data_IF_018510777774
#
_entry.id   IF_018510777774
#
_cell.length_a   1.000
_cell.length_b   1.000
_cell.length_c   1.000
_cell.angle_alpha   90.00
_cell.angle_beta   90.00
_cell.angle_gamma   90.00
#
_symmetry.space_group_name_H-M   'P 1'
#
loop_
_entity.id
_entity.type
_entity.pdbx_description
1 polymer ?
#
# COMPACT_ATOMS: atom_id res chain seq x y z
N UNK A 1 -6.01 10.10 -32.19
CA UNK A 1 -5.88 9.19 -31.37
C UNK A 1 -4.58 9.43 -30.67
N UNK A 2 -3.95 8.64 -29.73
CA UNK A 2 -2.68 9.18 -29.04
C UNK A 2 -2.06 7.92 -29.40
N UNK A 3 -0.60 8.11 -30.54
CA UNK A 3 0.19 7.06 -30.62
C UNK A 3 1.38 7.31 -29.85
N UNK A 4 1.60 6.07 -29.38
CA UNK A 4 2.73 5.61 -28.70
C UNK A 4 3.76 5.03 -29.11
N UNK A 5 5.15 5.29 -28.91
CA UNK A 5 5.81 4.66 -29.28
C UNK A 5 6.76 4.11 -27.79
N UNK A 6 6.60 3.07 -27.91
CA UNK A 6 8.05 1.74 -26.82
C UNK A 6 9.08 1.49 -27.36
N UNK A 7 10.52 1.61 -26.42
CA UNK A 7 11.11 1.31 -26.24
C UNK A 7 11.84 0.39 -25.11
N UNK A 8 12.11 -1.03 -25.67
CA UNK A 8 12.43 -1.40 -24.17
C UNK A 8 13.95 -2.14 -24.51
N UNK A 9 15.06 -1.60 -23.43
CA UNK A 9 16.00 -1.75 -22.94
C UNK A 9 16.75 -2.84 -21.58
N UNK A 10 17.35 -3.95 -22.22
CA UNK A 10 17.70 -4.67 -20.84
C UNK A 10 19.39 -3.99 -19.97
N UNK A 11 18.87 -2.85 -19.18
CA UNK A 11 20.03 -2.12 -18.72
C UNK A 11 20.70 -3.51 -18.05
N UNK A 12 20.49 -4.25 -17.55
CA UNK A 12 21.30 -5.64 -16.71
C UNK A 12 20.61 -4.85 -14.96
N UNK A 13 22.19 -5.71 -14.00
CA UNK A 13 22.13 -5.07 -12.79
C UNK A 13 23.60 -4.41 -12.83
N UNK A 14 24.22 -3.99 -13.52
CA UNK A 14 25.29 -3.60 -13.44
C UNK A 14 25.24 -2.06 -13.94
N UNK A 15 26.06 -0.79 -13.62
CA UNK A 15 26.19 0.64 -13.89
C UNK A 15 26.79 0.86 -15.25
N UNK A 16 27.76 -0.29 -15.80
CA UNK A 16 28.24 0.04 -16.98
C UNK A 16 26.96 -0.47 -18.23
N UNK A 17 26.37 -1.16 -18.10
CA UNK A 17 25.14 -1.47 -19.11
C UNK A 17 24.03 -0.40 -19.12
N UNK A 18 23.93 0.13 -17.66
CA UNK A 18 22.73 1.46 -18.21
C UNK A 18 23.36 2.29 -18.39
N UNK A 19 24.80 2.96 -18.52
CA UNK A 19 25.93 3.72 -19.06
C UNK A 19 26.15 3.69 -20.21
N UNK A 20 26.36 2.29 -21.05
CA UNK A 20 25.96 1.66 -22.24
C UNK A 20 24.32 2.37 -23.33
N UNK A 21 23.25 1.82 -22.56
CA UNK A 21 22.08 2.01 -22.89
C UNK A 21 21.79 3.83 -23.05
N UNK A 22 22.10 4.66 -21.53
CA UNK A 22 22.21 5.61 -21.94
C UNK A 22 22.88 7.04 -23.22
N UNK A 23 24.30 6.33 -23.09
CA UNK A 23 25.36 7.06 -23.97
C UNK A 23 25.33 6.66 -25.59
N UNK A 24 24.52 5.36 -26.02
CA UNK A 24 24.60 4.48 -27.22
C UNK A 24 23.46 4.87 -28.13
N UNK A 25 22.15 5.39 -27.08
CA UNK A 25 20.76 4.98 -27.73
C UNK A 25 20.27 6.96 -27.64
N UNK A 26 19.46 7.26 -28.37
CA UNK A 26 19.16 8.63 -28.35
C UNK A 26 18.04 8.50 -27.72
N UNK A 27 17.99 8.28 -26.34
CA UNK A 27 16.89 8.38 -25.65
C UNK A 27 16.25 9.87 -25.16
N UNK A 28 17.21 11.04 -24.96
CA UNK A 28 16.62 12.40 -24.72
C UNK A 28 15.71 13.05 -25.79
N UNK A 29 15.28 12.01 -26.47
CA UNK A 29 13.45 12.15 -27.36
C UNK A 29 13.02 12.11 -26.66
N UNK A 30 12.50 10.90 -25.66
CA UNK A 30 11.36 10.46 -24.89
C UNK A 30 10.90 11.54 -23.92
N UNK A 31 10.01 11.26 -23.57
CA UNK A 31 8.98 11.76 -23.00
C UNK A 31 9.51 11.34 -21.43
N UNK A 32 9.08 9.90 -21.25
CA UNK A 32 9.19 9.25 -19.75
C UNK A 32 10.16 8.22 -19.93
N UNK A 33 11.19 7.88 -19.24
CA UNK A 33 11.59 6.81 -19.24
C UNK A 33 11.53 6.01 -17.82
N UNK A 34 10.70 4.48 -18.15
CA UNK A 34 10.22 3.87 -17.02
C UNK A 34 11.36 2.89 -16.36
N UNK A 35 12.08 2.89 -15.54
CA UNK A 35 13.19 2.06 -14.81
C UNK A 35 12.98 1.32 -13.64
N UNK A 36 13.40 0.10 -13.74
CA UNK A 36 13.77 -0.70 -12.94
C UNK A 36 15.21 -0.95 -12.47
N UNK A 37 15.67 0.35 -11.58
CA UNK A 37 17.04 0.64 -11.45
C UNK A 37 17.80 0.07 -9.87
N UNK A 38 18.43 -0.63 -10.01
CA UNK A 38 19.08 -1.11 -8.50
C UNK A 38 19.49 0.40 -7.95
N UNK A 39 19.93 0.56 -6.72
CA UNK A 39 20.67 1.54 -5.59
C UNK A 39 21.70 2.00 -6.67
N UNK A 40 22.39 1.25 -6.99
CA UNK A 40 24.05 1.51 -7.61
C UNK A 40 23.70 2.50 -8.98
N UNK A 41 22.48 2.24 -10.24
CA UNK A 41 22.34 2.37 -11.29
C UNK A 41 21.55 3.65 -11.14
N UNK A 42 20.60 4.03 -9.81
CA UNK A 42 20.01 5.05 -9.59
C UNK A 42 20.41 6.82 -9.84
N UNK A 43 21.65 6.73 -8.79
CA UNK A 43 22.12 8.06 -8.94
C UNK A 43 22.63 8.87 -10.35
N UNK A 44 22.67 7.73 -11.04
CA UNK A 44 24.02 8.00 -12.72
C UNK A 44 22.31 8.00 -14.02
N UNK A 45 21.82 7.40 -13.33
CA UNK A 45 20.32 6.97 -14.57
C UNK A 45 19.45 8.92 -13.95
N UNK A 46 19.53 9.24 -12.60
CA UNK A 46 18.37 10.11 -12.02
C UNK A 46 19.73 11.09 -12.61
N UNK A 47 20.66 11.83 -12.63
CA UNK A 47 21.69 12.41 -13.13
C UNK A 47 21.16 12.79 -14.41
N UNK A 48 21.04 11.81 -15.35
CA UNK A 48 20.98 11.46 -16.97
C UNK A 48 19.61 12.30 -17.20
N UNK A 49 18.95 11.89 -16.70
CA UNK A 49 17.51 11.95 -16.66
C UNK A 49 17.60 13.65 -16.23
N UNK A 50 17.79 14.12 -14.98
CA UNK A 50 17.59 15.48 -14.89
C UNK A 50 18.28 16.35 -16.11
N UNK A 51 19.93 15.79 -16.03
CA UNK A 51 20.55 16.82 -17.07
C UNK A 51 19.96 16.54 -18.47
N UNK A 52 18.96 15.99 -18.97
CA UNK A 52 18.42 15.51 -20.41
C UNK A 52 17.37 16.51 -20.28
N UNK A 53 16.10 16.49 -19.25
CA UNK A 53 15.16 16.39 -18.60
C UNK A 53 13.86 16.06 -19.33
N UNK A 54 14.60 14.63 -18.96
CA UNK A 54 13.45 13.41 -19.32
C UNK A 54 12.78 13.34 -18.04
N UNK A 55 11.87 12.60 -17.93
CA UNK A 55 10.89 12.31 -16.85
C UNK A 55 11.10 10.89 -16.29
N UNK A 56 11.49 10.58 -15.21
CA UNK A 56 12.30 9.17 -14.76
C UNK A 56 11.02 9.12 -13.68
N UNK A 57 10.33 7.60 -14.23
CA UNK A 57 9.29 6.88 -13.73
C UNK A 57 9.97 5.58 -12.82
N UNK A 58 9.76 5.67 -11.76
CA UNK A 58 10.49 4.66 -10.59
C UNK A 58 9.23 3.87 -10.04
N UNK A 59 8.84 2.52 -10.48
CA UNK A 59 7.71 1.81 -10.01
C UNK A 59 7.72 1.14 -8.86
N UNK A 60 8.78 0.83 -8.66
CA UNK A 60 9.27 -0.42 -7.37
C UNK A 60 9.83 -0.10 -6.20
N UNK A 61 11.18 0.85 -6.26
CA UNK A 61 11.63 1.53 -4.94
C UNK A 61 10.76 2.37 -4.30
N UNK A 62 11.10 2.38 -2.93
CA UNK A 62 9.89 2.75 -2.17
C UNK A 62 11.25 4.07 -1.67
N UNK A 63 11.94 4.08 -1.83
CA UNK A 63 13.57 5.25 -0.92
C UNK A 63 14.16 5.24 -1.91
N UNK A 64 14.18 6.39 -2.55
CA UNK A 64 15.40 6.94 -3.68
C UNK A 64 15.49 8.92 -3.37
N UNK A 65 16.78 8.98 -2.59
CA UNK A 65 17.37 9.80 -2.33
C UNK A 65 17.14 10.79 -3.18
N UNK A 66 17.47 10.36 -4.53
CA UNK A 66 17.28 11.48 -5.56
C UNK A 66 16.08 12.52 -5.83
N UNK A 67 14.83 11.77 -5.35
CA UNK A 67 13.60 12.07 -5.58
C UNK A 67 13.48 13.72 -4.27
N UNK A 68 14.79 13.84 -3.49
CA UNK A 68 14.32 14.95 -2.48
C UNK A 68 14.80 15.98 -3.36
N UNK A 69 15.69 15.84 -4.62
CA UNK A 69 16.77 16.83 -4.98
C UNK A 69 16.49 17.01 -6.52
N UNK A 70 15.70 15.77 -7.13
CA UNK A 70 15.48 15.64 -9.30
C UNK A 70 13.83 16.10 -9.07
N UNK A 71 13.33 16.94 -9.55
CA UNK A 71 11.97 17.41 -10.17
C UNK A 71 11.86 16.41 -11.23
N UNK A 72 12.52 15.87 -12.19
CA UNK A 72 11.78 14.92 -13.24
C UNK A 72 12.03 13.43 -12.65
N UNK A 73 11.98 13.33 -11.13
CA UNK A 73 11.35 11.88 -10.87
C UNK A 73 10.11 11.77 -10.56
N UNK A 74 9.64 10.57 -10.95
CA UNK A 74 8.18 10.05 -10.48
C UNK A 74 8.11 8.84 -9.78
N UNK A 75 8.13 8.69 -8.38
CA UNK A 75 7.93 7.81 -7.80
C UNK A 75 6.70 7.41 -6.96
N UNK A 76 6.29 6.07 -8.43
CA UNK A 76 4.85 5.75 -7.62
C UNK A 76 5.01 4.73 -6.69
N UNK A 77 5.96 3.95 -6.36
CA UNK A 77 5.91 3.25 -4.63
C UNK A 77 6.43 4.79 -3.68
N UNK A 78 5.63 5.34 -3.23
CA UNK A 78 5.98 6.17 -2.06
C UNK A 78 6.61 5.74 -1.18
N UNK A 79 7.68 6.12 -0.14
CA UNK A 79 8.27 5.79 0.90
C UNK A 79 6.91 5.44 2.20
N UNK A 80 7.09 4.11 2.86
CA UNK A 80 6.09 4.02 3.98
C UNK A 80 6.00 5.03 5.07
N UNK A 81 6.92 5.99 5.17
CA UNK A 81 6.75 7.28 6.12
C UNK A 81 5.67 7.99 5.70
N UNK A 82 5.48 8.48 4.10
CA UNK A 82 4.64 9.06 3.50
C UNK A 82 3.08 8.52 3.48
N UNK A 83 2.88 7.31 3.32
CA UNK A 83 1.82 6.58 4.06
C UNK A 83 1.44 6.78 4.91
N UNK A 84 2.11 6.64 6.24
CA UNK A 84 2.35 7.04 7.53
C UNK A 84 1.35 7.83 7.30
N UNK A 85 1.91 9.20 7.54
CA UNK A 85 1.36 11.03 7.39
C UNK A 85 0.04 10.56 6.89
N UNK A 86 0.04 10.24 5.66
CA UNK A 86 -1.86 9.85 5.04
C UNK A 86 -2.84 9.45 6.16
N UNK A 87 -2.09 8.10 6.79
CA UNK A 87 -3.07 7.71 7.57
C UNK A 87 -3.17 8.85 8.77
N UNK A 88 -1.78 8.98 9.54
CA UNK A 88 -2.66 9.76 10.74
C UNK A 88 -3.17 11.08 10.51
N UNK A 89 -3.25 11.56 9.43
CA UNK A 89 -4.13 12.30 9.20
C UNK A 89 -5.57 12.60 8.94
N UNK A 90 -6.00 11.21 9.17
CA UNK A 90 -7.44 10.93 9.38
C UNK A 90 -7.70 11.48 10.65
N UNK A 91 -8.97 12.02 10.28
CA UNK A 91 -9.76 12.35 11.73
C UNK A 91 -9.98 11.85 13.10
N UNK A 92 -9.84 12.28 14.04
CA UNK A 92 -9.13 11.53 15.27
C UNK A 92 -11.14 11.35 15.73
N UNK A 93 -11.73 11.81 15.11
CA UNK A 93 -13.09 11.94 15.00
C UNK A 93 -13.79 10.44 14.58
N UNK A 94 -13.06 10.12 13.92
CA UNK A 94 -13.00 8.30 13.99
C UNK A 94 -12.42 7.17 15.07
N UNK A 95 -12.20 7.37 15.83
CA UNK A 95 -11.54 7.24 16.72
C UNK A 95 -12.65 7.42 18.15
N UNK A 96 -13.02 8.69 18.24
CA UNK A 96 -14.32 9.48 19.12
C UNK A 96 -15.03 7.98 19.47
N UNK A 97 -15.96 8.20 20.72
CA UNK A 97 -16.78 7.05 21.15
C UNK A 97 -16.59 6.10 20.83
N UNK A 98 -15.60 5.41 20.18
CA UNK A 98 -15.22 3.61 20.35
C UNK A 98 -14.22 3.32 21.57
N UNK A 99 -14.41 1.88 21.62
CA UNK A 99 -13.24 1.12 22.20
C UNK A 99 -12.15 0.90 22.07
N UNK A 100 -11.13 1.82 22.09
CA UNK A 100 -9.85 1.43 21.70
C UNK A 100 -9.30 0.33 22.46
N UNK A 101 -8.96 -0.45 22.01
CA UNK A 101 -7.65 -1.91 22.50
C UNK A 101 -6.49 -2.08 20.91
N UNK A 102 -5.24 -1.59 21.79
CA UNK A 102 -4.01 -1.88 21.10
C UNK A 102 -3.45 -2.96 21.17
N UNK A 103 -2.88 -3.67 20.48
CA UNK A 103 -2.37 -5.31 20.78
C UNK A 103 -1.31 -5.13 20.32
N UNK A 104 0.06 -5.41 21.30
CA UNK A 104 1.55 -5.95 21.37
C UNK A 104 1.52 -7.21 21.39
N UNK A 105 2.57 -8.07 20.57
CA UNK A 105 2.95 -8.77 20.50
C UNK A 105 4.72 -8.93 20.98
N UNK A 106 5.00 -10.19 21.09
CA UNK A 106 6.61 -10.42 21.74
C UNK A 106 7.55 -10.06 20.42
N UNK A 107 7.17 -10.13 18.95
CA UNK A 107 7.54 -10.06 18.09
C UNK A 107 7.47 -8.37 17.37
N UNK A 108 6.79 -7.31 18.02
CA UNK A 108 6.75 -6.31 17.36
C UNK A 108 7.66 -5.71 16.47
N UNK A 109 7.43 -5.44 15.22
CA UNK A 109 8.54 -5.02 14.14
C UNK A 109 8.40 -3.54 14.52
N UNK A 110 10.12 -3.17 14.68
CA UNK A 110 10.23 -1.56 15.09
C UNK A 110 10.84 -1.04 13.44
N UNK A 111 10.40 -1.47 12.20
CA UNK A 111 10.22 -0.48 11.16
C UNK A 111 9.00 0.32 10.72
N UNK A 112 9.04 0.94 9.55
CA UNK A 112 8.57 2.03 9.32
C UNK A 112 7.07 2.12 9.83
N UNK A 113 6.39 0.56 10.14
CA UNK A 113 4.87 0.31 10.16
C UNK A 113 4.78 0.11 11.53
N UNK A 114 5.56 -0.50 12.20
CA UNK A 114 5.87 -0.26 13.80
C UNK A 114 5.95 1.27 14.13
N UNK A 115 6.46 1.89 13.25
CA UNK A 115 6.38 3.55 13.72
C UNK A 115 5.04 3.76 13.47
N UNK A 116 4.02 3.31 12.43
CA UNK A 116 2.48 3.99 12.45
C UNK A 116 2.82 3.28 13.59
N UNK A 117 1.76 2.74 14.61
CA UNK A 117 1.45 2.30 15.58
C UNK A 117 1.76 2.64 16.89
N UNK A 118 2.92 2.87 16.88
CA UNK A 118 3.51 4.16 18.13
C UNK A 118 3.24 5.39 17.88
N UNK A 119 2.90 6.10 16.43
CA UNK A 119 2.39 7.02 15.83
C UNK A 119 0.95 7.48 16.52
N UNK A 120 0.10 6.49 16.00
CA UNK A 120 -1.37 6.19 16.19
C UNK A 120 -1.49 6.31 18.04
N UNK A 121 -0.57 5.86 18.63
CA UNK A 121 -0.90 5.25 20.29
C UNK A 121 -1.01 6.67 20.87
N UNK A 122 0.71 7.57 20.13
CA UNK A 122 0.80 8.82 20.82
C UNK A 122 -0.22 9.83 20.51
N UNK A 123 -0.95 10.41 19.29
CA UNK A 123 -1.81 10.37 18.66
C UNK A 123 -3.05 10.27 19.70
N UNK A 124 -3.42 9.74 20.59
CA UNK A 124 -4.58 9.14 21.19
C UNK A 124 -4.36 9.13 22.58
N UNK A 125 -2.83 9.35 23.11
CA UNK A 125 -2.22 10.05 24.08
C UNK A 125 -2.63 11.64 24.00
N UNK A 126 -2.28 12.60 22.91
CA UNK A 126 -1.95 13.79 22.97
C UNK A 126 -3.44 14.36 22.96
N UNK A 127 -4.82 13.74 22.44
CA UNK A 127 -5.61 13.82 22.13
C UNK A 127 -6.63 13.65 23.10
N UNK A 128 -6.40 13.19 23.98
CA UNK A 128 -6.58 12.67 25.61
C UNK A 128 -8.28 11.43 25.40
N UNK A 129 -7.65 11.01 24.12
CA UNK A 129 -8.61 9.60 23.77
C UNK A 129 -8.46 8.50 24.78
N UNK A 130 -9.41 7.93 25.19
CA UNK A 130 -9.51 6.61 26.06
C UNK A 130 -9.22 5.31 25.34
N UNK A 131 -8.46 4.42 25.52
CA UNK A 131 -7.53 2.86 25.20
C UNK A 131 -6.88 2.17 26.20
N UNK A 132 -7.37 0.59 25.59
CA UNK A 132 -6.56 -0.12 26.46
C UNK A 132 -5.22 -0.53 25.77
N UNK A 133 -4.02 -0.78 26.46
CA UNK A 133 -2.85 -1.26 25.49
C UNK A 133 -2.60 -2.54 26.35
N UNK A 134 -2.89 -4.17 25.23
CA UNK A 134 -2.76 -5.49 25.94
C UNK A 134 -1.22 -6.30 25.24
N UNK A 135 -0.60 -6.13 25.99
CA UNK A 135 0.68 -6.99 25.43
C UNK A 135 0.86 -8.95 25.83
N UNK A 136 0.62 -9.13 24.84
CA UNK A 136 0.97 -10.55 24.73
C UNK A 136 2.50 -10.84 24.70
N UNK A 137 2.59 -11.79 25.88
CA UNK A 137 4.30 -12.19 26.26
C UNK A 137 4.36 -13.75 25.67
N UNK A 138 5.60 -14.01 25.37
CA UNK A 138 6.41 -14.93 25.45
C UNK A 138 5.26 -16.59 26.15
N UNK A 139 4.76 -17.30 25.51
CA UNK A 139 3.93 -18.38 26.05
C UNK A 139 2.55 -17.74 27.01
N UNK A 140 1.94 -16.85 27.28
CA UNK A 140 1.01 -16.05 27.35
C UNK A 140 -0.32 -16.55 26.90
N UNK A 141 -0.56 -17.94 27.57
CA UNK A 141 -2.17 -18.89 27.69
C UNK A 141 -3.58 -17.39 27.75
N UNK A 142 -3.54 -17.13 28.71
CA UNK A 142 -4.32 -16.36 28.76
C UNK A 142 -4.67 -14.74 28.07
N UNK A 143 -3.65 -14.52 26.84
CA UNK A 143 -3.92 -13.31 26.12
C UNK A 143 -5.49 -13.18 25.75
N UNK A 144 -5.77 -14.30 25.26
CA UNK A 144 -7.64 -14.12 24.40
C UNK A 144 -8.14 -14.24 25.94
N UNK A 145 -8.04 -14.10 26.79
CA UNK A 145 -8.86 -13.65 27.48
C UNK A 145 -8.89 -12.33 28.49
N UNK A 146 -7.57 -11.97 28.30
CA UNK A 146 -7.65 -10.47 28.40
C UNK A 146 -7.53 -9.58 27.36
N UNK A 147 -7.85 -10.13 26.34
CA UNK A 147 -8.24 -9.36 25.15
C UNK A 147 -10.09 -9.29 25.60
N UNK A 148 -10.80 -10.51 25.61
CA UNK A 148 -12.48 -10.42 25.92
C UNK A 148 -12.53 -9.64 27.24
N UNK A 149 -12.11 -9.72 28.26
CA UNK A 149 -12.29 -8.92 29.42
C UNK A 149 -12.22 -7.08 29.21
N UNK A 150 -11.60 -6.93 27.89
CA UNK A 150 -11.67 -5.65 28.01
C UNK A 150 -12.41 -5.31 26.43
N UNK A 151 -13.42 -6.04 26.34
CA UNK A 151 -14.40 -5.84 25.00
C UNK A 151 -15.62 -5.10 25.60
N UNK A 152 -16.21 -4.01 25.30
CA UNK A 152 -16.84 -3.52 25.33
C UNK A 152 -18.44 -3.80 24.44
N UNK A 153 -19.62 -4.18 25.74
CA UNK A 153 -21.14 -4.44 24.58
C UNK A 153 -21.48 -3.33 24.76
N UNK A 154 -21.34 -2.17 25.14
CA UNK A 154 -21.97 -0.90 24.72
C UNK A 154 -21.32 0.54 23.50
N UNK A 155 -20.17 0.29 23.29
CA UNK A 155 -19.19 0.70 22.06
C UNK A 155 -18.83 -0.47 21.37
N UNK A 156 -18.59 0.37 20.14
CA UNK A 156 -17.97 -0.61 19.34
C UNK A 156 -16.41 -0.32 19.39
N UNK A 157 -15.99 -1.62 19.56
CA UNK A 157 -14.43 -2.00 19.87
C UNK A 157 -13.54 -1.95 18.46
N UNK A 158 -12.76 -1.31 18.73
CA UNK A 158 -11.61 -1.26 17.37
C UNK A 158 -10.39 -1.75 18.11
N UNK A 159 -9.88 -2.67 17.05
CA UNK A 159 -8.57 -3.32 17.72
C UNK A 159 -7.87 -3.08 16.88
N UNK A 160 -6.52 -2.36 17.23
CA UNK A 160 -5.59 -2.14 16.71
C UNK A 160 -4.25 -3.12 17.08
N UNK A 161 -3.58 -3.73 16.12
CA UNK A 161 -2.79 -4.36 16.55
C UNK A 161 -1.41 -3.84 15.87
N UNK A 162 -0.31 -4.40 16.86
CA UNK A 162 0.77 -3.78 16.51
C UNK A 162 1.64 -4.41 15.07
N UNK A 163 2.52 -3.79 14.30
CA UNK A 163 3.00 -4.51 12.57
C UNK A 163 3.57 -6.16 13.21
N UNK A 164 3.12 -6.95 12.54
CA UNK A 164 4.22 -8.16 12.80
C UNK A 164 4.55 -8.76 11.58
N UNK A 165 4.79 -9.83 11.68
CA UNK A 165 5.09 -11.32 11.07
C UNK A 165 3.49 -11.48 10.10
N UNK A 166 3.26 -12.07 9.00
CA UNK A 166 2.29 -12.66 8.43
C UNK A 166 1.91 -13.75 9.02
N UNK A 167 2.67 -14.62 9.62
CA UNK A 167 2.12 -15.66 10.31
C UNK A 167 1.59 -15.15 11.66
N UNK A 168 2.00 -14.37 12.52
CA UNK A 168 1.71 -13.64 13.74
C UNK A 168 0.41 -12.65 13.26
N UNK A 169 0.14 -12.48 12.73
CA UNK A 169 -1.29 -11.51 11.82
C UNK A 169 -2.13 -12.64 12.11
N UNK A 170 -1.93 -13.24 10.94
CA UNK A 170 -2.93 -14.53 10.85
C UNK A 170 -3.30 -14.95 12.09
N UNK A 171 -2.14 -15.54 13.11
CA UNK A 171 -2.73 -15.86 14.70
C UNK A 171 -3.45 -14.75 15.04
N UNK A 172 -3.07 -13.45 15.18
CA UNK A 172 -4.09 -12.65 15.77
C UNK A 172 -5.29 -12.10 15.38
N UNK A 173 -5.24 -11.87 14.13
CA UNK A 173 -6.68 -12.33 13.49
C UNK A 173 -7.71 -13.21 13.80
N UNK A 174 -7.11 -14.76 13.48
CA UNK A 174 -7.80 -15.77 14.10
C UNK A 174 -8.70 -15.94 15.62
N UNK A 175 -7.42 -15.52 16.57
CA UNK A 175 -8.18 -15.17 18.08
C UNK A 175 -9.09 -13.84 18.10
N UNK A 176 -8.72 -13.30 17.73
CA UNK A 176 -9.61 -12.25 17.69
C UNK A 176 -10.95 -12.18 17.71
N UNK A 177 -11.01 -12.69 16.01
CA UNK A 177 -12.01 -13.33 15.21
C UNK A 177 -13.23 -14.47 16.36
N UNK A 178 -12.21 -15.65 16.42
CA UNK A 178 -13.02 -16.50 17.46
C UNK A 178 -13.52 -16.07 19.02
N UNK A 179 -13.07 -14.93 19.41
CA UNK A 179 -13.13 -14.38 20.46
C UNK A 179 -14.73 -13.46 20.11
N UNK A 180 -14.58 -13.05 18.94
CA UNK A 180 -15.85 -12.35 18.43
C UNK A 180 -17.08 -13.03 18.08
N UNK A 181 -16.74 -13.89 17.41
CA UNK A 181 -17.54 -15.41 17.31
C UNK A 181 -18.71 -15.71 18.45
N UNK A 182 -17.75 -15.78 19.94
CA UNK A 182 -18.49 -16.71 21.38
C UNK A 182 -19.17 -15.68 21.73
N UNK A 183 -19.19 -14.38 21.48
CA UNK A 183 -19.75 -13.52 22.12
C UNK A 183 -21.23 -12.50 21.25
N UNK A 184 -21.89 -12.30 22.41
CA UNK A 184 -23.52 -11.87 21.70
C UNK A 184 -23.22 -10.78 20.92
N UNK A 185 -24.10 -10.68 19.86
CA UNK A 185 -24.57 -9.40 18.68
C UNK A 185 -24.14 -8.05 18.89
N UNK A 186 -24.39 -7.90 20.51
CA UNK A 186 -23.97 -6.44 21.35
C UNK A 186 -22.27 -5.92 20.45
N UNK A 187 -21.48 -6.61 21.08
CA UNK A 187 -20.19 -7.15 20.82
C UNK A 187 -19.65 -6.79 19.26
N UNK A 188 -20.04 -5.33 19.00
CA UNK A 188 -19.69 -5.01 17.99
C UNK A 188 -17.92 -4.75 17.81
N UNK A 189 -17.19 -5.19 16.71
CA UNK A 189 -15.67 -5.03 16.18
C UNK A 189 -15.76 -4.36 15.06
N UNK A 190 -14.91 -3.96 14.98
CA UNK A 190 -13.40 -2.95 13.83
C UNK A 190 -12.17 -3.28 14.49
N UNK A 191 -11.65 -3.93 12.89
CA UNK A 191 -10.51 -4.35 13.01
C UNK A 191 -9.25 -3.56 11.70
N UNK A 192 -7.91 -3.01 12.54
CA UNK A 192 -7.26 -2.13 11.79
C UNK A 192 -6.12 -3.46 10.88
N UNK A 193 -5.43 -3.04 10.01
CA UNK A 193 -4.51 -4.05 9.36
C UNK A 193 -3.64 -3.23 7.91
N UNK A 194 -2.82 -4.17 8.23
CA UNK A 194 -1.83 -3.87 7.42
C UNK A 194 -1.58 -4.16 5.74
N UNK A 195 -0.89 -4.03 4.85
CA UNK A 195 -0.83 -4.03 3.72
C UNK A 195 -0.82 -5.64 3.17
N UNK A 196 0.06 -6.15 4.08
CA UNK A 196 0.37 -7.53 3.99
C UNK A 196 -0.44 -8.65 4.09
N UNK A 197 -1.83 -7.72 4.63
CA UNK A 197 -2.78 -8.75 5.35
C UNK A 197 -3.53 -9.16 3.87
N UNK A 198 -3.52 -8.46 2.81
CA UNK A 198 -3.89 -8.42 1.30
C UNK A 198 -3.71 -10.15 1.08
N UNK A 199 -2.38 -10.06 1.44
CA UNK A 199 -1.58 -11.43 0.96
C UNK A 199 -2.68 -12.58 1.38
N UNK A 200 -3.15 -12.66 2.70
CA UNK A 200 -3.63 -13.63 3.48
C UNK A 200 -4.64 -13.93 2.93
N UNK A 201 -4.96 -15.92 2.74
CA UNK A 201 -5.33 -16.65 1.51
C UNK A 201 -7.29 -16.47 2.18
N UNK A 202 -7.68 -16.97 1.17
CA UNK A 202 -8.90 -17.28 0.97
C UNK A 202 -9.68 -17.45 2.44
N UNK A 203 -8.97 -18.43 3.27
CA UNK A 203 -9.70 -18.93 4.91
C UNK A 203 -9.58 -17.59 5.84
N UNK A 204 -8.92 -16.58 5.64
CA UNK A 204 -8.70 -15.89 6.29
C UNK A 204 -9.79 -14.34 5.86
N UNK A 205 -10.77 -14.67 4.80
CA UNK A 205 -11.13 -13.44 4.16
C UNK A 205 -12.71 -13.50 4.98
N UNK A 206 -13.16 -14.63 5.66
CA UNK A 206 -14.35 -14.69 6.10
C UNK A 206 -14.42 -14.02 8.05
N UNK A 207 -12.97 -14.75 8.46
CA UNK A 207 -12.46 -13.34 9.61
C UNK A 207 -12.25 -12.01 9.32
N UNK A 208 -11.98 -11.47 8.03
CA UNK A 208 -11.38 -10.33 7.85
C UNK A 208 -13.41 -9.39 7.53
N UNK A 209 -13.77 -10.20 7.16
CA UNK A 209 -15.60 -9.69 6.98
C UNK A 209 -15.97 -9.90 8.64
N UNK A 210 -16.06 -10.45 9.07
CA UNK A 210 -16.48 -10.82 10.39
C UNK A 210 -16.10 -9.56 11.35
N UNK A 211 -14.73 -9.37 11.31
CA UNK A 211 -14.42 -8.20 12.24
C UNK A 211 -14.17 -6.73 11.58
N UNK A 212 -14.79 -6.58 10.58
CA UNK A 212 -15.03 -5.10 9.89
C UNK A 212 -13.98 -4.81 9.22
N UNK A 213 -12.72 -5.65 9.09
CA UNK A 213 -11.72 -5.10 9.19
C UNK A 213 -11.18 -4.04 8.26
N UNK A 214 -10.65 -2.96 8.61
CA UNK A 214 -10.09 -2.03 7.52
C UNK A 214 -8.28 -2.47 7.20
N UNK A 215 -8.24 -2.39 6.49
CA UNK A 215 -6.40 -2.84 5.36
C UNK A 215 -6.15 -1.35 5.15
N UNK A 216 -5.13 -0.14 5.28
CA UNK A 216 -4.22 0.64 4.33
C UNK A 216 -3.63 -0.26 3.03
N UNK A 217 -3.59 0.75 2.41
CA UNK A 217 -2.26 0.15 1.14
C UNK A 217 -2.32 1.23 0.29
N UNK A 218 -0.61 1.26 -0.93
CA UNK A 218 -0.63 1.80 -2.06
C UNK A 218 -1.70 1.47 -3.12
N UNK A 219 -1.54 0.13 -3.14
CA UNK A 219 -2.47 -0.61 -4.18
C UNK A 219 -3.12 -1.16 -4.04
N UNK A 220 -4.51 -1.84 -4.56
CA UNK A 220 -5.74 -2.74 -4.21
C UNK A 220 -6.17 -3.40 -5.58
N UNK A 221 -6.33 -4.42 -5.50
CA UNK A 221 -6.92 -4.83 -7.13
C UNK A 221 -8.68 -5.32 -6.50
N UNK A 222 -9.35 -5.03 -6.84
CA UNK A 222 -10.50 -5.79 -7.04
C UNK A 222 -10.61 -6.88 -8.13
N UNK A 223 -10.55 -7.92 -7.89
CA UNK A 223 -10.80 -8.96 -8.89
C UNK A 223 -12.03 -9.24 -9.38
N UNK A 224 -13.29 -8.68 -8.41
CA UNK A 224 -14.68 -8.79 -8.82
C UNK A 224 -14.95 -7.87 -9.58
N UNK A 225 -14.20 -6.61 -10.01
CA UNK A 225 -14.72 -5.56 -11.22
C UNK A 225 -14.29 -6.23 -13.02
N UNK A 226 -15.50 -5.88 -13.90
CA UNK A 226 -15.03 -6.34 -15.04
C UNK A 226 -13.50 -5.76 -15.68
N UNK A 227 -13.40 -4.85 -15.76
CA UNK A 227 -11.84 -4.74 -15.95
C UNK A 227 -10.63 -5.29 -15.36
N UNK A 228 -10.53 -6.02 -13.85
CA UNK A 228 -9.66 -6.06 -13.96
C UNK A 228 -10.06 -7.76 -13.91
N UNK A 229 -11.31 -8.54 -14.25
CA UNK A 229 -11.26 -10.13 -15.08
C UNK A 229 -11.31 -9.69 -16.44
N UNK A 230 -11.68 -8.83 -17.06
CA UNK A 230 -10.92 -8.97 -18.54
C UNK A 230 -9.61 -8.29 -18.49
N UNK A 231 -8.78 -8.01 -17.98
CA UNK A 231 -7.09 -7.33 -17.93
C UNK A 231 -6.69 -9.05 -18.17
N UNK A 232 -7.02 -9.95 -16.31
CA UNK A 232 -6.46 -11.60 -16.57
C UNK A 232 -7.01 -12.34 -17.65
N UNK A 233 -7.76 -12.23 -18.43
CA UNK A 233 -8.22 -13.29 -19.31
C UNK A 233 -7.50 -12.68 -20.78
N UNK A 234 -7.16 -11.38 -20.92
CA UNK A 234 -6.58 -11.20 -21.89
C UNK A 234 -5.02 -10.85 -21.86
N UNK A 235 -4.64 -11.09 -20.43
CA UNK A 235 -3.08 -11.20 -20.52
C UNK A 235 -2.53 -12.89 -20.36
N UNK A 236 -3.40 -13.89 -20.07
CA UNK A 236 -3.65 -15.06 -20.01
C UNK A 236 -3.63 -15.84 -21.91
N UNK A 237 -4.41 -15.14 -22.71
CA UNK A 237 -4.73 -15.07 -23.82
C UNK A 237 -3.25 -14.59 -24.76
N UNK A 238 -2.65 -13.26 -24.43
CA UNK A 238 -1.72 -13.29 -24.72
C UNK A 238 -0.17 -13.20 -24.53
N UNK A 239 -0.20 -14.22 -23.73
CA UNK A 239 1.19 -14.61 -22.82
C UNK A 239 1.19 -15.83 -22.71
N UNK A 240 0.15 -16.19 -22.91
CA UNK A 240 0.21 -18.06 -22.41
C UNK A 240 0.18 -18.16 -21.11
N UNK A 241 0.54 -17.38 -20.32
CA UNK A 241 0.95 -17.89 -19.08
C UNK A 241 -0.63 -17.21 -17.89
N UNK A 242 -0.53 -17.42 -16.81
CA UNK A 242 -1.45 -16.18 -15.71
C UNK A 242 -0.59 -15.10 -14.91
N UNK A 243 -1.83 -14.38 -14.44
CA UNK A 243 -0.91 -13.03 -13.66
C UNK A 243 -0.06 -14.09 -12.20
N UNK A 244 1.14 -13.48 -11.86
CA UNK A 244 2.13 -13.66 -11.19
C UNK A 244 1.19 -13.32 -10.00
N UNK A 245 0.92 -14.06 -8.48
CA UNK A 245 0.91 -13.89 -7.64
C UNK A 245 1.57 -13.32 -6.56
N UNK A 246 1.72 -11.60 -7.16
CA UNK A 246 2.74 -10.26 -6.22
C UNK A 246 1.57 -9.78 -5.75
N UNK A 247 1.95 -9.28 -4.91
CA UNK A 247 1.17 -7.97 -4.26
C UNK A 247 2.14 -6.73 -4.00
N UNK A 248 2.11 -5.74 -5.03
CA UNK A 248 1.43 -5.34 -5.89
C UNK A 248 1.38 -6.13 -7.02
N UNK A 249 0.84 -6.57 -7.84
CA UNK A 249 0.44 -7.83 -9.32
C UNK A 249 1.34 -6.73 -10.31
N UNK A 250 2.73 -7.29 -10.53
CA UNK A 250 3.54 -6.49 -11.53
C UNK A 250 3.13 -5.85 -12.97
N UNK A 251 1.99 -6.95 -13.21
CA UNK A 251 1.37 -7.07 -14.88
C UNK A 251 -0.02 -5.96 -14.82
N UNK A 252 -0.47 -5.92 -13.69
CA UNK A 252 -1.48 -4.62 -13.28
C UNK A 252 -0.92 -3.27 -13.34
N UNK A 253 0.23 -3.81 -11.82
CA UNK A 253 1.36 -1.95 -12.02
C UNK A 253 1.71 -1.81 -13.66
N UNK A 254 2.54 -3.05 -14.27
CA UNK A 254 3.15 -1.86 -15.37
C UNK A 254 1.38 -1.52 -16.51
N UNK A 255 0.64 -2.05 -16.87
CA UNK A 255 -0.81 -1.80 -16.85
C UNK A 255 -1.45 0.45 -16.61
N UNK A 256 -1.08 0.16 -15.11
CA UNK A 256 -1.69 1.37 -14.73
C UNK A 256 -0.82 2.42 -14.53
N UNK A 257 0.68 2.08 -14.63
CA UNK A 257 1.53 2.94 -15.01
C UNK A 257 1.68 3.46 -16.34
N UNK A 258 1.12 2.43 -17.27
CA UNK A 258 1.55 3.42 -19.07
C UNK A 258 -0.04 3.70 -19.35
N UNK A 259 -1.02 3.92 -17.96
CA UNK A 259 -2.41 4.65 -18.75
C UNK A 259 -2.31 5.59 -17.83
N UNK A 260 -1.44 5.86 -16.64
CA UNK A 260 -1.40 7.06 -16.22
C UNK A 260 -0.47 7.97 -17.00
N UNK A 261 0.78 7.43 -16.95
CA UNK A 261 1.70 8.22 -18.28
C UNK A 261 1.61 8.93 -19.76
N UNK A 262 0.50 7.89 -20.27
CA UNK A 262 0.12 8.15 -21.65
C UNK A 262 -0.70 9.34 -21.12
N UNK A 263 -1.33 9.35 -20.16
CA UNK A 263 -2.68 10.27 -19.95
C UNK A 263 -1.73 11.85 -19.97
N UNK A 264 -0.76 11.51 -19.25
CA UNK A 264 0.17 12.95 -18.70
C UNK A 264 0.71 13.69 -19.95
N UNK A 265 1.21 12.23 -20.80
CA UNK A 265 1.99 12.63 -22.21
C UNK A 265 1.18 13.26 -23.20
N UNK A 266 -0.64 12.44 -22.86
CA UNK A 266 -1.36 13.00 -24.22
C UNK A 266 -1.93 14.52 -23.52
N UNK A 267 -1.93 14.69 -21.88
CA UNK A 267 -2.69 15.77 -21.56
C UNK A 267 -3.97 15.77 -22.19
N UNK A 268 -4.69 14.91 -22.19
CA UNK A 268 -6.16 14.15 -22.59
C UNK A 268 -6.14 13.28 -21.42
N UNK A 269 -7.93 12.99 -20.76
CA UNK A 269 -8.29 12.73 -20.46
C UNK A 269 -8.34 11.00 -20.84
N UNK A 270 -8.03 10.00 -19.97
CA UNK A 270 -8.10 9.02 -21.40
C UNK A 270 -8.92 8.39 -20.36
N UNK A 271 -10.18 7.59 -20.59
CA UNK A 271 -11.57 6.75 -20.24
C UNK A 271 -10.90 5.37 -20.07
N UNK A 272 -10.12 4.89 -19.47
CA UNK A 272 -9.42 4.13 -19.37
C UNK A 272 -9.04 4.14 -17.34
N UNK A 273 -9.71 3.22 -17.05
CA UNK A 273 -9.79 2.94 -15.67
C UNK A 273 -8.55 1.97 -15.06
N UNK A 274 -7.70 2.55 -13.97
CA UNK A 274 -6.49 1.70 -13.15
C UNK A 274 -7.03 0.68 -12.72
N UNK A 275 -6.14 -0.58 -12.47
CA UNK A 275 -6.70 -1.92 -12.20
C UNK A 275 -6.24 -2.11 -10.30
N UNK A 276 -5.38 -1.55 -10.20
CA UNK A 276 -4.92 -1.14 -8.30
C UNK A 276 -4.16 -0.66 -8.03
N UNK A 277 -3.70 0.28 -8.98
CA UNK A 277 -3.02 1.98 -8.19
C UNK A 277 -3.75 3.01 -9.04
N UNK A 278 -4.14 3.98 -8.05
CA UNK A 278 -4.56 5.35 -8.08
C UNK A 278 -3.02 5.62 -7.77
N UNK A 279 -2.87 7.26 -9.16
CA UNK A 279 -2.21 7.91 -8.92
C UNK A 279 -2.28 9.27 -8.80
N UNK A 280 -1.57 9.81 -7.85
CA UNK A 280 -1.83 11.23 -7.33
C UNK A 280 -0.38 12.00 -6.74
N UNK A 281 0.15 12.59 -7.78
CA UNK A 281 1.61 12.92 -7.40
C UNK A 281 1.76 14.24 -7.12
N UNK A 282 2.53 14.03 -5.61
CA UNK A 282 2.23 15.68 -5.65
C UNK A 282 4.38 15.93 -4.97
N UNK A 283 4.53 16.87 -5.03
CA UNK A 283 5.93 17.32 -4.60
C UNK A 283 6.10 17.78 -3.36
N UNK A 284 7.12 17.42 -2.50
CA UNK A 284 7.55 17.83 -1.09
C UNK A 284 8.20 19.58 -1.36
N UNK A 285 8.85 19.76 -2.26
CA UNK A 285 9.75 20.90 -2.17
C UNK A 285 9.28 21.02 -3.87
N UNK A 286 9.84 22.77 -4.07
CA UNK A 286 10.04 22.87 -5.24
C UNK A 286 10.75 22.27 -6.38
N UNK A 287 11.88 22.08 -5.78
CA UNK A 287 13.13 21.03 -6.44
C UNK A 287 13.14 19.63 -6.02
N UNK A 288 12.10 18.99 -5.93
CA UNK A 288 11.71 17.42 -5.77
C UNK A 288 11.09 17.38 -6.39
N UNK A 289 11.51 15.48 -6.91
CA UNK A 289 10.48 14.85 -7.45
C UNK A 289 9.40 14.42 -7.00
N UNK A 290 8.30 13.82 -8.13
CA UNK A 290 7.24 13.47 -7.03
C UNK A 290 6.95 12.24 -6.49
N UNK A 291 5.71 12.57 -5.53
CA UNK A 291 5.79 11.27 -5.02
C UNK A 291 4.23 10.54 -5.14
N UNK A 292 3.29 9.81 -5.41
CA UNK A 292 2.09 9.15 -5.28
C UNK A 292 2.06 9.36 -3.75
N UNK A 293 0.93 10.06 -3.50
CA UNK A 293 0.27 10.36 -2.44
C UNK A 293 -0.53 9.57 -2.32
N UNK A 294 -1.74 8.61 -3.24
CA UNK A 294 -2.99 7.90 -2.91
C UNK A 294 -2.73 6.78 -2.08
N UNK A 295 -3.47 6.73 -0.77
CA UNK A 295 -3.26 5.69 -0.36
C UNK A 295 -4.71 5.28 -0.20
N UNK A 296 -4.87 3.82 -0.28
CA UNK A 296 -6.43 2.89 -0.09
C UNK A 296 -6.88 2.52 0.76
N UNK A 297 -8.03 2.33 1.29
CA UNK A 297 -8.43 2.09 2.59
C UNK A 297 -9.50 0.68 2.46
N UNK A 298 -9.21 0.06 2.50
CA UNK A 298 -9.68 -1.61 1.97
C UNK A 298 -10.69 -1.86 2.84
N UNK A 299 -11.87 -2.05 2.77
CA UNK A 299 -12.97 -1.94 4.25
C UNK A 299 -13.97 -3.28 3.21
N UNK A 300 -13.46 -4.81 4.33
CA UNK A 300 -14.20 -5.73 4.78
C UNK A 300 -15.26 -5.52 5.38
N UNK A 301 -16.42 -5.65 4.65
CA UNK A 301 -17.99 -5.58 5.24
C UNK A 301 -18.47 -6.75 5.81
N UNK A 302 -19.08 -6.55 6.85
CA UNK A 302 -19.51 -8.20 7.41
C UNK A 302 -20.72 -8.43 6.49
N UNK A 303 -21.33 -7.48 5.55
CA UNK A 303 -22.50 -7.91 4.62
C UNK A 303 -21.30 -8.73 3.18
N UNK A 304 -20.36 -8.93 3.51
CA UNK A 304 -19.41 -9.64 2.49
C UNK A 304 -19.17 -8.62 1.32
N UNK A 305 -19.55 -6.91 1.60
CA UNK A 305 -19.06 -6.14 0.45
C UNK A 305 -17.36 -6.06 0.89
N UNK A 306 -16.40 -5.47 -0.16
CA UNK A 306 -15.25 -5.08 -0.06
C UNK A 306 -15.78 -3.69 -0.88
N UNK A 307 -15.09 -2.70 0.04
CA UNK A 307 -15.04 -1.11 -1.01
C UNK A 307 -12.98 -1.01 -0.67
N UNK A 308 -12.93 0.01 -1.45
CA UNK A 308 -11.62 0.90 -1.35
C UNK A 308 -12.12 2.40 -1.62
N UNK A 309 -11.90 2.88 -0.27
CA UNK A 309 -11.79 4.71 -0.50
C UNK A 309 -10.56 4.93 -0.76
N UNK A 310 -10.17 6.25 -1.50
CA UNK A 310 -8.65 6.55 -1.35
C UNK A 310 -8.34 8.01 -0.88
N UNK A 311 -7.38 7.84 -0.18
CA UNK A 311 -7.11 9.32 0.59
C UNK A 311 -5.96 9.76 0.11
N UNK A 312 -6.02 11.54 -0.02
CA UNK A 312 -4.66 12.16 -0.67
C UNK A 312 -4.13 13.34 -0.26
#
# INVERSE_FOLDING_TARGET
GLSIHIEAYDIGNTLYRTQYCLNNNDLSRHDFIIAAANADQLPYLSEWCKKNEVRLVLPFSSRIAETESNPYIYQVNAPQSMVNETILSLDTAKFANKNIILLRTPNELNDEKGQLFKAIRRQLIDHRIAFHELIEYEGDEYFKDSIAAHLSNKKTNLIIPCACSLAEANRLISTVGAIINFLPSAYKAEMWGYPEWIALNKSNLPVLHNLNTTIYGNYFANYNLPNVRQFQINYSLNFGKDLMNTFPCYAMMGYDVMVQFCEMASRRDIDIKALQHEFHFKQTQQESGWYNRSVYLIHYYRNQAVTSDIIQ
#
